data_IF_298391890577
#
_entry.id   IF_298391890577
#
_cell.length_a   1.000
_cell.length_b   1.000
_cell.length_c   1.000
_cell.angle_alpha   90.00
_cell.angle_beta   90.00
_cell.angle_gamma   90.00
#
_symmetry.space_group_name_H-M   'P 1'
#
loop_
_entity.id
_entity.type
_entity.pdbx_description
1 polymer ?
#
# COMPACT_ATOMS: atom_id res chain seq x y z
N UNK A 1 24.94 0.18 6.43
CA UNK A 1 24.17 0.75 7.17
C UNK A 1 22.52 -0.79 7.19
N UNK A 2 22.05 -0.81 7.81
CA UNK A 2 20.56 -1.84 7.43
C UNK A 2 19.57 -0.93 7.18
N UNK A 3 19.18 -1.54 5.79
CA UNK A 3 17.84 -0.98 4.97
C UNK A 3 16.60 -1.07 6.10
N UNK A 4 15.54 -0.16 6.26
CA UNK A 4 14.39 -0.25 7.19
C UNK A 4 13.57 0.22 6.06
N UNK A 5 12.48 -0.69 6.72
CA UNK A 5 11.21 -1.26 5.62
C UNK A 5 10.11 -0.67 6.78
N UNK A 6 9.47 0.52 6.15
CA UNK A 6 8.21 0.84 6.84
C UNK A 6 7.18 -0.07 6.22
N UNK A 7 6.16 -0.86 6.85
CA UNK A 7 5.19 -1.35 6.32
C UNK A 7 3.61 -0.49 7.06
N UNK A 8 3.42 0.42 6.43
CA UNK A 8 1.91 1.10 6.85
C UNK A 8 0.81 0.15 6.32
N UNK A 9 -0.02 -0.80 7.65
CA UNK A 9 -1.18 -1.47 7.46
C UNK A 9 -0.29 -2.67 7.71
N UNK A 10 -0.62 -3.70 8.88
CA UNK A 10 -0.19 -4.77 9.39
C UNK A 10 -0.81 -6.03 8.86
N UNK A 11 -2.00 -5.75 8.05
CA UNK A 11 -2.74 -7.35 7.59
C UNK A 11 -2.22 -7.74 6.97
N UNK A 12 -3.25 -8.97 6.69
CA UNK A 12 -3.09 -10.44 5.41
C UNK A 12 -1.72 -9.72 4.47
N UNK A 13 -2.08 -8.97 3.58
CA UNK A 13 -0.88 -8.15 2.31
C UNK A 13 0.49 -8.11 3.14
N UNK A 14 0.57 -7.11 4.34
CA UNK A 14 1.75 -6.26 5.35
C UNK A 14 2.57 -7.48 5.74
N UNK A 15 2.24 -9.08 6.41
CA UNK A 15 2.45 -9.71 7.31
C UNK A 15 3.07 -10.71 6.13
N UNK A 16 2.57 -11.10 4.55
CA UNK A 16 3.26 -11.59 3.74
C UNK A 16 3.95 -10.93 2.76
N UNK A 17 4.32 -9.49 3.09
CA UNK A 17 5.23 -8.31 2.62
C UNK A 17 6.54 -8.55 3.67
N UNK A 18 6.35 -8.59 4.80
CA UNK A 18 7.44 -8.86 5.75
C UNK A 18 8.10 -10.24 5.66
N UNK A 19 7.35 -11.25 5.59
CA UNK A 19 8.04 -12.62 5.62
C UNK A 19 9.09 -12.20 4.23
N UNK A 20 8.48 -12.36 3.36
CA UNK A 20 9.26 -11.79 1.83
C UNK A 20 10.64 -10.98 2.28
N UNK A 21 10.39 -9.72 2.88
CA UNK A 21 11.19 -9.28 3.01
C UNK A 21 12.68 -9.42 3.94
N UNK A 22 12.04 -10.74 5.04
CA UNK A 22 12.62 -10.52 6.02
C UNK A 22 14.78 -11.41 5.55
N UNK A 23 14.24 -12.02 4.51
CA UNK A 23 15.48 -12.82 3.60
C UNK A 23 16.58 -11.78 3.37
N UNK A 24 15.72 -10.64 2.85
CA UNK A 24 16.98 -9.71 2.70
C UNK A 24 17.98 -8.59 3.59
N UNK A 25 17.85 -9.33 5.10
CA UNK A 25 18.23 -9.10 6.25
C UNK A 25 17.83 -7.12 6.50
N UNK A 26 16.61 -6.89 6.10
CA UNK A 26 15.78 -5.58 6.52
C UNK A 26 15.52 -5.59 8.06
N UNK A 27 15.58 -4.15 8.48
CA UNK A 27 14.89 -3.85 9.49
C UNK A 27 13.37 -4.11 9.26
N UNK A 28 12.57 -3.92 9.91
CA UNK A 28 10.72 -4.50 9.41
C UNK A 28 10.30 -3.25 10.76
N UNK A 29 9.67 -2.05 10.19
CA UNK A 29 8.50 -1.20 10.99
C UNK A 29 7.47 -1.93 10.76
N UNK A 30 6.78 -1.55 11.55
CA UNK A 30 5.31 -1.46 11.41
C UNK A 30 3.79 -0.54 12.13
N UNK A 31 3.16 0.10 11.33
CA UNK A 31 1.71 0.60 11.98
C UNK A 31 0.93 -0.87 12.43
N UNK A 32 0.30 -0.84 13.61
CA UNK A 32 -0.15 -1.90 14.03
C UNK A 32 0.17 -3.25 13.85
N UNK A 33 0.93 -3.70 14.59
CA UNK A 33 1.38 -5.45 14.34
C UNK A 33 1.40 -6.10 15.51
N UNK A 34 1.02 -7.29 15.44
CA UNK A 34 0.98 -8.05 16.86
C UNK A 34 2.17 -9.64 16.41
N UNK A 35 2.55 -9.52 15.80
CA UNK A 35 3.42 -10.43 14.91
C UNK A 35 4.97 -10.02 15.39
N UNK A 36 5.51 -10.76 16.67
CA UNK A 36 6.75 -10.24 16.90
C UNK A 36 8.39 -11.13 16.52
N UNK A 37 8.01 -12.11 15.27
CA UNK A 37 9.10 -12.66 14.64
C UNK A 37 9.34 -11.80 13.52
N UNK A 38 8.38 -11.22 12.98
CA UNK A 38 8.03 -10.70 11.97
C UNK A 38 8.97 -9.02 12.05
N UNK A 39 8.73 -8.47 12.84
CA UNK A 39 8.69 -7.26 13.63
C UNK A 39 9.63 -6.39 13.92
N UNK A 40 10.36 -5.58 14.08
CA UNK A 40 11.80 -4.90 15.00
C UNK A 40 10.61 -3.54 15.72
N UNK A 41 10.18 -3.22 14.98
CA UNK A 41 9.25 -1.79 15.52
C UNK A 41 8.07 -1.73 15.33
N UNK A 42 6.98 -1.82 16.34
CA UNK A 42 5.55 -1.09 15.81
C UNK A 42 5.33 -0.03 17.33
N UNK A 43 4.25 0.53 16.33
CA UNK A 43 3.73 1.65 17.19
C UNK A 43 2.05 1.76 16.44
N UNK A 44 1.26 2.57 16.62
CA UNK A 44 0.36 2.86 16.19
C UNK A 44 -0.12 4.51 15.20
N UNK A 45 -0.89 4.77 14.81
CA UNK A 45 -0.89 5.80 13.83
C UNK A 45 -0.64 7.08 14.26
N UNK A 46 -0.22 7.21 15.45
CA UNK A 46 0.30 8.28 16.20
C UNK A 46 1.74 8.63 15.73
N UNK A 47 2.48 7.56 15.34
CA UNK A 47 4.07 7.35 15.20
C UNK A 47 4.29 7.35 13.76
N UNK A 48 3.28 7.43 13.02
CA UNK A 48 3.71 7.05 11.41
C UNK A 48 4.72 8.13 10.53
N UNK A 49 4.34 9.41 11.41
CA UNK A 49 5.66 10.16 10.73
C UNK A 49 6.86 9.67 11.51
N UNK A 50 7.10 9.70 12.60
CA UNK A 50 8.20 9.39 13.46
C UNK A 50 9.08 7.95 12.99
N UNK A 51 8.16 7.10 12.01
CA UNK A 51 8.45 5.98 11.06
C UNK A 51 8.70 6.16 9.89
N UNK A 52 7.82 6.95 9.48
CA UNK A 52 8.63 7.16 8.38
C UNK A 52 9.86 7.92 8.42
N UNK A 53 10.17 9.24 9.15
CA UNK A 53 11.32 9.68 9.19
C UNK A 53 13.01 8.85 9.50
N UNK A 54 12.39 7.23 10.44
CA UNK A 54 13.52 6.36 10.33
C UNK A 54 13.26 5.16 8.93
N UNK A 55 12.98 5.25 7.91
CA UNK A 55 12.84 4.21 7.06
C UNK A 55 13.39 5.10 5.84
N UNK A 56 14.07 3.77 5.15
CA UNK A 56 14.60 3.97 3.49
C UNK A 56 13.58 3.75 2.59
N UNK A 57 12.55 2.96 2.75
CA UNK A 57 11.38 2.65 1.66
C UNK A 57 10.12 2.52 3.20
N UNK A 58 9.12 3.44 2.34
CA UNK A 58 7.62 3.06 3.01
C UNK A 58 6.91 2.29 2.07
N UNK A 59 6.24 1.12 2.62
CA UNK A 59 5.27 0.22 1.55
C UNK A 59 3.54 0.39 2.10
N UNK A 60 3.13 1.06 1.71
CA UNK A 60 1.26 0.99 1.61
C UNK A 60 0.31 -0.05 1.55
N UNK A 61 -0.04 -0.41 2.50
CA UNK A 61 -0.92 -1.90 2.39
C UNK A 61 -2.13 -1.73 3.56
N UNK A 62 -2.46 -0.49 3.44
CA UNK A 62 -3.86 -0.12 4.12
C UNK A 62 -5.05 -0.35 3.38
N UNK A 63 -6.19 -0.85 4.39
CA UNK A 63 -7.60 -0.20 3.54
C UNK A 63 -7.52 0.80 3.76
N UNK A 64 -8.54 1.71 2.44
CA UNK A 64 -8.60 2.92 2.43
C UNK A 64 -10.48 3.13 2.95
N UNK A 65 -10.53 4.00 3.73
CA UNK A 65 -11.40 4.41 4.50
C UNK A 65 -11.23 5.97 4.82
N UNK A 66 -11.97 6.52 5.52
CA UNK A 66 -12.08 7.77 6.17
C UNK A 66 -11.18 8.45 6.94
N UNK A 67 -10.62 7.56 7.80
CA UNK A 67 -9.44 7.58 8.49
C UNK A 67 -8.10 7.62 7.87
N UNK A 68 -8.14 6.88 6.80
CA UNK A 68 -6.96 6.21 5.68
C UNK A 68 -6.54 7.39 4.62
N UNK A 69 -7.86 7.83 4.23
CA UNK A 69 -7.46 8.61 3.10
C UNK A 69 -6.98 9.77 2.75
N UNK A 70 -5.86 10.04 1.87
CA UNK A 70 -4.99 11.19 1.99
C UNK A 70 -3.99 11.22 3.47
N UNK A 71 -3.89 10.02 4.37
CA UNK A 71 -3.09 10.00 5.16
C UNK A 71 -1.83 9.59 5.23
N UNK A 72 -0.80 9.66 3.45
CA UNK A 72 0.33 10.18 3.22
C UNK A 72 0.42 11.29 2.34
N UNK A 73 0.14 12.40 3.18
CA UNK A 73 -0.09 14.12 3.07
C UNK A 73 1.46 14.39 2.86
N UNK A 74 1.93 15.80 2.98
CA UNK A 74 2.30 16.74 2.47
C UNK A 74 3.33 16.51 4.26
N UNK A 75 3.01 15.99 5.27
CA UNK A 75 3.40 16.83 6.47
C UNK A 75 4.02 14.89 6.40
N UNK A 76 3.59 14.08 6.12
CA UNK A 76 3.85 12.43 5.97
C UNK A 76 4.90 12.28 5.24
N UNK A 77 5.18 12.75 4.22
CA UNK A 77 6.36 12.50 2.90
C UNK A 77 7.70 13.53 3.34
N UNK A 78 7.63 14.51 3.88
CA UNK A 78 8.21 15.66 4.59
C UNK A 78 9.03 15.59 5.30
N UNK A 79 8.07 14.48 6.39
CA UNK A 79 9.06 13.33 7.37
C UNK A 79 9.90 12.60 7.20
N UNK A 80 9.78 11.42 5.85
CA UNK A 80 10.60 10.40 5.04
C UNK A 80 11.94 10.94 5.07
N UNK A 81 12.87 10.32 4.93
CA UNK A 81 14.38 10.61 4.68
C UNK A 81 14.26 11.30 3.11
N UNK A 82 15.08 12.05 2.79
CA UNK A 82 15.33 12.57 1.40
C UNK A 82 15.89 11.58 0.75
N UNK A 83 15.43 11.07 -0.65
CA UNK A 83 15.98 10.25 -0.92
C UNK A 83 15.04 8.79 -1.10
N UNK A 84 14.31 8.53 0.18
CA UNK A 84 13.25 7.47 0.53
C UNK A 84 12.45 7.38 -0.77
N UNK A 85 12.15 5.72 -0.57
CA UNK A 85 11.39 5.03 -1.88
C UNK A 85 9.73 5.18 -1.11
N UNK A 86 8.58 5.46 -1.84
CA UNK A 86 7.31 5.00 -1.94
C UNK A 86 6.76 3.98 -2.87
N UNK A 87 6.32 3.24 -1.93
CA UNK A 87 5.71 2.33 -2.82
C UNK A 87 4.21 2.24 -2.09
N UNK A 88 2.99 2.19 -3.11
CA UNK A 88 1.73 1.74 -2.83
C UNK A 88 1.12 0.86 -3.46
N UNK A 89 0.87 -0.39 -3.39
CA UNK A 89 0.12 -1.61 -3.63
C UNK A 89 -1.43 -1.63 -2.85
N UNK A 90 -2.12 -0.62 -1.91
CA UNK A 90 -3.03 -0.49 -1.62
C UNK A 90 -4.69 -0.08 -2.54
N UNK A 91 -4.46 1.46 -2.00
CA UNK A 91 -5.83 2.20 -3.03
C UNK A 91 -5.00 3.38 -3.57
N UNK A 92 -4.76 4.24 -4.41
CA UNK A 92 -4.40 5.43 -4.69
C UNK A 92 -4.78 6.67 -3.63
N UNK A 93 -6.15 6.44 -3.17
CA UNK A 93 -6.62 7.66 -2.15
C UNK A 93 -5.61 7.58 -1.16
N UNK A 94 -4.66 6.36 -0.92
CA UNK A 94 -4.27 6.75 0.87
C UNK A 94 -3.04 8.12 0.37
N UNK A 95 -2.44 8.25 -0.55
CA UNK A 95 -1.37 8.93 -1.02
C UNK A 95 -2.08 10.54 -1.76
N UNK A 96 -2.07 11.66 -0.86
CA UNK A 96 -2.18 13.20 -1.40
C UNK A 96 -1.25 13.27 -3.05
N UNK A 97 -2.07 13.57 -4.24
CA UNK A 97 -1.39 13.75 -5.29
C UNK A 97 -0.55 14.62 -5.28
N UNK A 98 -1.16 15.60 -4.95
CA UNK A 98 0.10 16.83 -5.14
C UNK A 98 1.09 16.78 -4.10
N UNK A 99 0.71 16.25 -3.08
CA UNK A 99 2.26 16.16 -2.13
C UNK A 99 3.34 14.85 -2.39
N UNK A 100 2.69 14.01 -3.48
CA UNK A 100 3.58 13.51 -4.22
C UNK A 100 4.24 13.76 -5.07
N UNK A 101 3.88 14.48 -5.94
CA UNK A 101 4.33 14.79 -7.43
C UNK A 101 5.11 16.03 -6.81
N UNK A 102 4.61 16.77 -5.68
CA UNK A 102 5.94 18.25 -5.59
C UNK A 102 7.09 17.32 -5.09
N UNK A 103 6.90 16.39 -4.26
CA UNK A 103 7.72 16.29 -3.44
C UNK A 103 9.21 14.91 -4.18
N UNK A 104 8.72 14.26 -5.33
CA UNK A 104 9.09 13.88 -6.66
C UNK A 104 10.08 14.87 -7.17
N UNK A 105 9.42 16.14 -7.37
CA UNK A 105 9.64 17.09 -8.26
C UNK A 105 11.05 18.00 -8.03
N UNK A 106 10.76 18.21 -6.69
CA UNK A 106 11.98 18.56 -5.74
C UNK A 106 13.19 17.86 -5.22
N UNK A 107 12.93 16.98 -5.39
CA UNK A 107 13.68 15.27 -5.49
C UNK A 107 14.05 14.82 -3.54
N UNK A 108 13.06 15.27 -3.03
CA UNK A 108 12.89 14.90 -1.64
C UNK A 108 12.60 13.41 -1.11
N UNK A 109 11.25 13.10 -2.34
CA UNK A 109 11.07 11.83 -2.73
C UNK A 109 11.94 11.06 -3.46
N UNK A 110 12.61 10.16 -3.50
CA UNK A 110 13.74 9.39 -4.72
C UNK A 110 13.08 8.60 -5.56
N UNK A 111 12.13 7.95 -4.82
CA UNK A 111 10.71 7.46 -6.12
C UNK A 111 9.75 6.68 -5.39
N UNK A 112 8.93 7.20 -6.35
CA UNK A 112 7.23 6.20 -6.28
C UNK A 112 7.26 4.65 -7.12
N UNK A 113 7.11 3.85 -6.19
CA UNK A 113 6.35 2.61 -7.16
C UNK A 113 4.89 2.03 -6.71
N UNK A 114 4.30 2.43 -7.74
CA UNK A 114 2.61 2.28 -7.14
C UNK A 114 1.66 1.20 -8.44
N UNK A 115 0.62 0.61 -8.23
CA UNK A 115 -0.32 -0.85 -9.01
C UNK A 115 -1.15 -0.02 -8.68
N UNK A 116 -1.57 1.31 -8.15
CA UNK A 116 -2.96 1.82 -7.91
C UNK A 116 -2.78 3.09 -8.43
N UNK A 117 -4.12 4.00 -8.84
CA UNK A 117 -3.79 5.01 -9.20
C UNK A 117 -5.08 5.69 -8.45
N UNK A 118 -4.62 7.54 -7.99
CA UNK A 118 -5.90 7.95 -7.10
C UNK A 118 -6.98 7.94 -8.05
N UNK A 119 -6.98 8.31 -9.40
CA UNK A 119 -8.11 7.79 -10.40
C UNK A 119 -7.94 6.53 -11.56
N UNK A 120 -8.57 5.52 -11.69
CA UNK A 120 -8.34 4.22 -12.84
C UNK A 120 -9.82 4.76 -13.64
N UNK A 121 -9.61 4.09 -14.69
CA UNK A 121 -8.05 3.69 -15.09
C UNK A 121 -7.22 4.96 -15.20
N UNK A 122 -6.21 4.79 -14.89
CA UNK A 122 -4.83 5.78 -15.06
C UNK A 122 -5.02 6.42 -16.05
N UNK A 123 -4.67 7.96 -15.97
CA UNK A 123 -4.67 9.21 -17.12
C UNK A 123 -3.07 8.71 -17.89
N UNK A 124 -2.97 8.42 -18.72
CA UNK A 124 -1.68 7.85 -19.47
C UNK A 124 -0.88 9.26 -19.82
N UNK A 125 -1.63 10.40 -19.73
CA UNK A 125 -1.13 11.96 -19.77
C UNK A 125 -0.66 12.62 -19.05
N UNK A 126 -0.78 12.17 -17.64
CA UNK A 126 -0.57 12.58 -16.42
C UNK A 126 0.94 12.80 -15.95
N UNK A 127 1.14 13.70 -15.35
CA UNK A 127 2.82 14.78 -15.89
C UNK A 127 3.70 13.97 -14.42
N UNK A 128 2.69 13.06 -13.46
CA UNK A 128 3.69 12.49 -12.67
C UNK A 128 4.33 11.31 -13.54
N UNK A 129 4.11 10.55 -14.49
CA UNK A 129 4.85 9.95 -15.69
C UNK A 129 5.97 10.09 -16.17
N UNK A 130 6.14 11.56 -16.49
CA UNK A 130 7.64 12.03 -16.91
C UNK A 130 8.37 12.01 -15.91
N UNK A 131 8.26 11.72 -14.90
CA UNK A 131 9.16 11.44 -13.64
C UNK A 131 10.18 10.76 -13.81
N UNK A 132 11.46 10.22 -13.70
CA UNK A 132 12.19 9.33 -13.93
C UNK A 132 12.37 8.13 -12.99
N UNK A 133 12.11 8.95 -11.77
CA UNK A 133 11.50 8.07 -10.74
C UNK A 133 10.41 7.10 -10.24
N UNK A 134 9.44 7.59 -11.09
CA UNK A 134 8.12 6.74 -10.76
C UNK A 134 8.28 5.60 -11.75
N UNK A 135 7.59 4.16 -11.39
CA UNK A 135 7.07 3.15 -12.33
C UNK A 135 5.65 3.17 -11.64
N UNK A 136 4.87 2.92 -12.50
CA UNK A 136 2.83 2.08 -12.08
C UNK A 136 2.82 1.14 -12.72
N UNK A 137 1.94 0.38 -12.72
CA UNK A 137 1.49 -0.76 -13.37
C UNK A 137 0.17 -0.82 -13.10
N UNK A 138 -0.38 -1.30 -14.15
CA UNK A 138 -2.24 -0.64 -14.05
C UNK A 138 -2.80 -2.18 -13.09
N UNK A 139 -2.79 -1.69 -12.08
CA UNK A 139 -3.97 -2.10 -10.99
C UNK A 139 -3.44 -3.68 -11.14
N UNK A 140 -2.49 -4.40 -11.93
CA UNK A 140 -2.04 -5.83 -11.66
C UNK A 140 -1.25 -6.54 -10.26
N UNK A 141 -1.15 -6.22 -9.52
CA UNK A 141 -0.33 -6.56 -8.55
C UNK A 141 -1.33 -8.05 -7.64
N UNK A 142 -2.55 -7.38 -7.66
CA UNK A 142 -3.32 -8.96 -7.06
C UNK A 142 -3.70 -10.01 -8.27
N UNK A 143 -3.15 -9.57 -9.58
CA UNK A 143 -3.89 -10.65 -10.75
C UNK A 143 -2.90 -11.77 -11.08
N UNK A 144 -3.48 -13.08 -10.34
CA UNK A 144 -2.82 -14.18 -10.96
C UNK A 144 -3.84 -14.89 -11.32
N UNK A 145 -3.83 -16.04 -11.92
CA UNK A 145 -4.62 -17.26 -12.23
C UNK A 145 -5.17 -17.85 -11.01
N UNK A 146 -4.01 -18.03 -9.71
CA UNK A 146 -5.16 -18.55 -8.58
C UNK A 146 -5.89 -17.47 -8.40
N UNK A 147 -5.58 -15.94 -8.33
CA UNK A 147 -6.89 -15.45 -7.38
C UNK A 147 -7.93 -14.87 -8.20
N UNK A 148 -7.79 -14.83 -9.62
CA UNK A 148 -9.24 -14.49 -10.63
C UNK A 148 -9.98 -16.02 -10.53
N UNK A 149 -9.09 -17.04 -10.49
CA UNK A 149 -10.03 -18.19 -10.45
C UNK A 149 -10.68 -18.07 -8.85
N UNK A 150 -10.26 -17.73 -7.67
CA UNK A 150 -10.63 -17.76 -6.31
C UNK A 150 -11.81 -16.96 -6.39
N UNK A 151 -11.77 -15.72 -7.02
CA UNK A 151 -12.74 -14.87 -6.87
C UNK A 151 -13.93 -15.03 -7.97
N UNK A 152 -13.63 -15.63 -9.25
CA UNK A 152 -14.71 -16.06 -10.26
C UNK A 152 -15.62 -17.40 -9.41
N UNK A 153 -15.13 -17.97 -8.70
CA UNK A 153 -15.37 -19.03 -7.79
C UNK A 153 -16.56 -18.56 -6.71
N UNK A 154 -16.06 -17.67 -6.06
CA UNK A 154 -16.79 -16.98 -5.01
C UNK A 154 -18.12 -16.23 -5.71
N UNK A 155 -17.93 -15.73 -6.75
CA UNK A 155 -19.31 -14.75 -7.35
C UNK A 155 -19.80 -15.90 -7.69
N UNK A 156 -19.81 -16.84 -8.87
CA UNK A 156 -20.48 -18.07 -8.66
C UNK A 156 -20.93 -18.01 -7.75
N UNK A 157 -20.86 -18.70 -6.75
CA UNK A 157 -21.36 -19.08 -5.60
C UNK A 157 -22.40 -18.37 -4.46
N UNK A 158 -22.18 -16.76 -4.85
CA UNK A 158 -23.28 -16.04 -4.35
C UNK A 158 -24.35 -15.69 -5.39
N UNK A 159 -24.09 -15.96 -6.96
CA UNK A 159 -25.07 -15.85 -7.91
C UNK A 159 -25.70 -17.18 -7.49
N UNK A 160 -25.46 -18.17 -7.14
CA UNK A 160 -26.27 -19.42 -7.01
C UNK A 160 -26.70 -19.12 -5.64
N UNK A 161 -26.42 -18.93 -4.46
CA UNK A 161 -26.78 -18.13 -3.04
C UNK A 161 -27.95 -17.40 -3.52
N UNK A 162 -28.26 -16.74 -4.28
CA UNK A 162 -29.08 -15.40 -4.88
C UNK A 162 -29.97 -15.95 -5.28
N UNK A 163 -30.00 -16.86 -6.48
CA UNK A 163 -30.67 -17.27 -7.04
C UNK A 163 -31.66 -18.34 -6.32
N UNK A 164 -30.74 -19.08 -5.43
CA UNK A 164 -32.15 -20.06 -4.38
C UNK A 164 -32.57 -19.17 -3.17
N UNK A 165 -32.55 -17.74 -3.40
CA UNK A 165 -32.70 -16.83 -2.14
C UNK A 165 -32.55 -17.46 -0.50
N UNK A 166 -31.17 -18.37 -0.49
CA UNK A 166 -30.00 -18.61 0.92
C UNK A 166 -29.51 -17.53 1.32
N UNK A 167 -28.62 -17.93 2.31
CA UNK A 167 -27.47 -16.58 3.44
C UNK A 167 -26.57 -16.72 1.60
N UNK A 168 -26.31 -15.17 2.06
CA UNK A 168 -24.89 -14.74 1.37
C UNK A 168 -23.12 -15.43 1.98
N UNK A 169 -22.91 -16.23 1.26
CA UNK A 169 -21.22 -16.51 2.25
C UNK A 169 -20.36 -16.02 1.33
N UNK A 170 -18.91 -15.89 2.07
CA UNK A 170 -17.97 -15.88 1.55
C UNK A 170 -17.44 -14.82 1.06
N UNK A 171 -18.42 -13.70 1.40
CA UNK A 171 -18.51 -11.67 0.83
C UNK A 171 -18.46 -11.26 2.50
N UNK A 172 -18.26 -9.64 1.84
CA UNK A 172 -18.45 -8.84 2.94
C UNK A 172 -18.97 -7.95 2.14
N UNK A 173 -20.41 -7.20 2.77
CA UNK A 173 -20.52 -6.00 2.41
C UNK A 173 -19.82 -5.01 3.08
N UNK A 174 -18.94 -4.52 1.61
CA UNK A 174 -18.04 -2.93 1.58
C UNK A 174 -19.28 -2.25 1.04
N UNK A 175 -19.06 -0.92 2.40
CA UNK A 175 -20.02 0.06 1.53
C UNK A 175 -19.00 1.07 1.00
#
# INVERSE_FOLDING_TARGET
MTTKVFILGFGNIGIELAKRLRVFGVKIIVQNGINEDLVDEKGGLEDINKFASKADIVVCCLSLNNETVGIVNRSFISSMKKGGLLVNIARGGILEYESVFEHLKCGHLGGLGIDVAWREPFNPDDPILSLKNVIITPHVAGVTEYSFRSMSKVVGDVAIQLHEGTTLTGIEFVN
#
